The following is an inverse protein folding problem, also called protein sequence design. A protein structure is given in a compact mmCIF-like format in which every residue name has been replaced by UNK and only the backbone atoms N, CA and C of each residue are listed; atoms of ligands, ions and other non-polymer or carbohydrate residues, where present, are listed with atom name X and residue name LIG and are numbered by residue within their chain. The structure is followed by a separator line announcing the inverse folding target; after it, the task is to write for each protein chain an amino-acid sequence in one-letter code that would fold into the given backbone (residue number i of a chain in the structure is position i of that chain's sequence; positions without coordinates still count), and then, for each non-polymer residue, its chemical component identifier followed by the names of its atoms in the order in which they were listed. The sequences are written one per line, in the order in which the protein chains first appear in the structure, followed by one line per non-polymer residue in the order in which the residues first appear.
data_IF_985258168864
#
_entry.id   IF_985258168864
#
_cell.length_a   1.000
_cell.length_b   1.000
_cell.length_c   1.000
_cell.angle_alpha   90.00
_cell.angle_beta   90.00
_cell.angle_gamma   90.00
#
_symmetry.space_group_name_H-M   'P 1'
#
loop_
_entity.id
_entity.type
_entity.pdbx_description
1 polymer ?
#
# COMPACT_ATOMS: atom_id res chain seq x y z
N UNK A 1 18.49 -5.92 -15.58
CA UNK A 1 17.95 -7.16 -14.45
C UNK A 1 16.97 -7.96 -15.04
N UNK A 2 17.10 -9.40 -14.80
CA UNK A 2 16.54 -10.70 -15.91
C UNK A 2 15.42 -11.19 -14.82
N UNK A 3 14.41 -10.45 -14.73
CA UNK A 3 13.33 -11.27 -14.32
C UNK A 3 12.58 -11.22 -15.23
N UNK A 4 11.97 -12.39 -14.72
CA UNK A 4 10.92 -12.96 -16.09
C UNK A 4 9.68 -12.42 -15.76
N UNK A 5 8.66 -12.30 -17.21
CA UNK A 5 7.50 -11.43 -17.16
C UNK A 5 6.68 -12.24 -16.50
N UNK A 6 6.57 -13.46 -16.07
CA UNK A 6 5.51 -14.17 -15.20
C UNK A 6 5.45 -13.64 -13.58
N UNK A 7 6.28 -12.89 -13.49
CA UNK A 7 6.92 -12.12 -12.10
C UNK A 7 6.29 -11.00 -11.88
N UNK A 8 6.46 -10.17 -13.16
CA UNK A 8 6.03 -9.06 -13.34
C UNK A 8 4.40 -8.57 -13.83
N UNK A 9 4.25 -9.39 -14.33
CA UNK A 9 2.55 -9.33 -15.00
C UNK A 9 1.78 -9.89 -13.60
N UNK A 10 2.19 -10.74 -12.81
CA UNK A 10 1.50 -11.19 -11.85
C UNK A 10 0.89 -10.24 -10.42
N UNK A 11 -0.75 -10.21 -10.74
CA UNK A 11 -0.91 -9.35 -9.77
C UNK A 11 -0.28 -8.99 -8.18
N UNK A 12 -0.29 -8.51 -7.51
CA UNK A 12 0.52 -8.04 -6.23
C UNK A 12 -0.49 -8.38 -5.62
N UNK A 13 -0.35 -9.31 -4.28
CA UNK A 13 -1.44 -9.99 -3.18
C UNK A 13 -0.41 -10.57 -2.15
N UNK A 14 -0.88 -10.60 -0.82
CA UNK A 14 -0.42 -11.09 -0.21
C UNK A 14 -0.42 -12.79 0.24
N UNK A 15 -1.20 -13.19 -0.65
CA UNK A 15 -1.89 -14.63 -1.11
C UNK A 15 -2.03 -15.53 0.31
N UNK A 16 -2.78 -14.74 1.15
CA UNK A 16 -3.59 -15.08 2.29
C UNK A 16 -4.75 -15.82 2.13
N UNK A 17 -5.60 -15.57 0.84
CA UNK A 17 -6.86 -16.11 0.35
C UNK A 17 -6.83 -15.97 -1.50
N UNK A 18 -7.55 -17.35 -1.58
CA UNK A 18 -7.53 -17.34 -3.10
C UNK A 18 -8.08 -15.77 -3.48
N UNK A 19 -7.92 -15.42 -5.28
CA UNK A 19 -8.32 -14.54 -5.77
C UNK A 19 -8.13 -12.83 -4.69
N UNK A 20 -7.59 -12.88 -3.71
CA UNK A 20 -6.69 -11.55 -3.04
C UNK A 20 -6.07 -10.78 -3.47
N UNK A 21 -6.30 -9.55 -3.85
CA UNK A 21 -5.63 -8.80 -4.43
C UNK A 21 -5.37 -7.55 -3.54
N UNK A 22 -4.20 -7.00 -3.12
CA UNK A 22 -3.28 -6.01 -2.62
C UNK A 22 -4.62 -4.51 -3.17
N UNK A 23 -4.95 -4.24 -4.24
CA UNK A 23 -5.07 -2.96 -4.77
C UNK A 23 -7.35 -3.11 -4.26
N UNK A 24 -8.10 -4.55 -4.40
CA UNK A 24 -9.11 -4.69 -3.67
C UNK A 24 -9.08 -4.52 -2.17
N UNK A 25 -7.99 -4.97 -1.56
CA UNK A 25 -8.25 -4.81 0.13
C UNK A 25 -7.82 -3.21 0.37
N UNK A 26 -7.01 -2.84 -0.30
CA UNK A 26 -6.79 -1.15 0.07
C UNK A 26 -7.97 -0.25 -0.44
N UNK A 27 -8.37 -0.83 -1.35
CA UNK A 27 -9.30 -0.21 -2.38
C UNK A 27 -9.12 1.29 -2.85
N UNK A 28 -7.99 1.11 -3.24
CA UNK A 28 -7.10 2.10 -4.24
C UNK A 28 -6.32 1.21 -5.18
N UNK A 29 -5.47 1.85 -6.35
CA UNK A 29 -4.30 1.42 -7.06
C UNK A 29 -3.25 1.58 -6.55
N UNK A 30 -2.13 0.55 -6.73
CA UNK A 30 -0.48 1.17 -6.95
C UNK A 30 0.09 2.54 -7.73
N UNK A 31 -0.82 2.74 -8.56
CA UNK A 31 -0.59 4.41 -9.36
C UNK A 31 -1.64 5.35 -8.58
N UNK A 32 -2.55 4.75 -7.93
CA UNK A 32 -2.93 6.21 -7.09
C UNK A 32 -2.31 6.54 -5.64
N UNK A 33 -1.62 5.18 -5.53
CA UNK A 33 -0.23 5.61 -4.13
C UNK A 33 0.74 6.19 -4.48
N UNK A 34 1.58 6.23 -6.11
CA UNK A 34 2.19 6.85 -6.42
C UNK A 34 2.59 7.84 -6.93
N UNK A 35 0.66 8.24 -7.39
CA UNK A 35 0.56 9.62 -7.39
C UNK A 35 0.45 10.67 -6.12
N UNK A 36 0.15 9.89 -5.29
CA UNK A 36 0.03 10.36 -3.58
C UNK A 36 1.38 10.51 -3.26
N UNK A 37 2.34 9.59 -3.83
CA UNK A 37 4.08 9.39 -3.39
C UNK A 37 4.63 11.05 -3.70
N UNK A 38 3.94 10.94 -5.22
CA UNK A 38 4.39 12.56 -6.09
C UNK A 38 3.86 13.54 -5.66
N UNK A 39 2.75 13.77 -4.71
CA UNK A 39 1.98 14.45 -4.53
C UNK A 39 1.58 15.39 -5.91
N UNK A 40 1.11 14.51 -6.86
CA UNK A 40 0.13 14.71 -7.86
C UNK A 40 -1.28 15.16 -7.41
N UNK A 41 -2.10 14.94 -8.57
CA UNK A 41 -3.73 15.27 -8.69
C UNK A 41 -4.11 13.96 -8.16
N UNK A 42 -4.81 14.09 -7.12
CA UNK A 42 -5.44 12.91 -7.02
C UNK A 42 -7.36 12.62 -6.52
N UNK A 43 -8.16 12.05 -6.49
CA UNK A 43 -9.43 11.97 -6.05
C UNK A 43 -9.15 12.46 -4.05
N UNK A 44 -9.75 13.17 -3.61
CA UNK A 44 -9.86 13.62 -2.46
C UNK A 44 -10.35 12.51 -1.58
N UNK A 45 -11.29 11.58 -1.89
CA UNK A 45 -11.91 10.53 -1.45
C UNK A 45 -10.60 9.57 -1.26
N UNK A 46 -9.73 9.31 -2.08
CA UNK A 46 -8.96 8.37 -2.22
C UNK A 46 -7.39 8.58 -1.14
N UNK A 47 -7.39 10.00 -1.51
CA UNK A 47 -6.46 10.54 -0.50
C UNK A 47 -6.40 10.69 1.05
N UNK A 48 -7.78 10.74 1.11
CA UNK A 48 -8.33 10.70 2.72
C UNK A 48 -8.29 9.17 3.39
N UNK A 49 -8.53 8.23 2.30
CA UNK A 49 -8.11 6.84 2.82
C UNK A 49 -6.69 6.46 2.98
N UNK A 50 -5.93 6.88 1.74
CA UNK A 50 -4.50 6.88 1.78
C UNK A 50 -4.10 7.36 3.69
N UNK A 51 -4.27 8.76 3.67
CA UNK A 51 -4.08 9.15 5.07
C UNK A 51 -4.27 8.46 6.60
N UNK A 52 -5.39 7.98 5.92
CA UNK A 52 -6.23 7.48 6.98
C UNK A 52 -5.11 6.03 7.61
N UNK A 53 -5.54 5.33 6.35
CA UNK A 53 -4.36 4.02 6.43
C UNK A 53 -2.75 4.31 6.86
N UNK A 54 -2.20 5.40 6.49
CA UNK A 54 -0.95 5.91 7.23
C UNK A 54 -1.58 5.97 8.56
N UNK A 55 -1.77 6.53 9.47
CA UNK A 55 -2.12 6.88 10.73
C UNK A 55 -2.33 5.92 11.37
N UNK A 56 -3.37 4.82 10.79
CA UNK A 56 -3.09 3.55 11.63
C UNK A 56 -2.04 2.29 11.81
N UNK A 57 -1.50 2.49 10.68
CA UNK A 57 -0.38 1.78 10.25
C UNK A 57 1.17 2.58 10.98
N UNK A 58 0.85 3.50 12.14
CA UNK A 58 2.12 4.47 12.94
C UNK A 58 2.80 3.56 13.32
N UNK A 59 2.13 2.48 14.20
CA UNK A 59 3.10 1.70 15.20
C UNK A 59 3.57 0.58 14.43
N UNK A 60 3.45 0.25 13.20
CA UNK A 60 4.26 -0.66 12.26
C UNK A 60 5.63 -0.09 11.81
N UNK A 61 5.63 1.44 11.62
CA UNK A 61 6.88 2.22 11.76
C UNK A 61 7.40 2.77 12.95
N UNK A 62 7.13 2.61 14.21
CA UNK A 62 7.79 3.45 15.10
C UNK A 62 7.94 2.21 16.11
N UNK A 63 8.42 1.97 16.66
CA UNK A 63 8.70 1.61 17.76
C UNK A 63 7.62 1.78 18.54
N UNK A 64 7.62 0.40 19.77
CA UNK A 64 6.32 0.58 20.79
C UNK A 64 7.28 1.42 21.87
N UNK A 65 6.11 2.54 22.33
CA UNK A 65 6.43 3.39 23.06
C UNK A 65 6.69 2.50 24.61
N UNK A 66 7.82 2.37 25.20
CA UNK A 66 8.00 1.37 26.23
C UNK A 66 9.55 0.68 25.82
N UNK A 67 10.28 0.29 24.77
CA UNK A 67 11.26 -0.11 24.66
C UNK A 67 12.72 1.00 24.14
N UNK A 68 12.64 1.29 25.41
CA UNK A 68 13.87 2.15 25.84
C UNK A 68 14.91 1.35 26.75
N UNK A 69 15.99 0.75 26.65
CA UNK A 69 17.18 0.57 27.02
C UNK A 69 17.78 1.43 27.99
#
# INVERSE_FOLDING_TARGET
MGVPDKIIQKPPSAGLFENQTDEDEMGFSYDDLEKFINNEKLDKNIEEKIKKMVKFSEHKRNFAKGFRR
#
